data_IF_929251108118
#
_entry.id   IF_929251108118
#
_cell.length_a   1.000
_cell.length_b   1.000
_cell.length_c   1.000
_cell.angle_alpha   90.00
_cell.angle_beta   90.00
_cell.angle_gamma   90.00
#
_symmetry.space_group_name_H-M   'P 1'
#
loop_
_entity.id
_entity.type
_entity.pdbx_description
1 polymer ?
#
# COMPACT_ATOMS: atom_id res chain seq x y z
N UNK A 1 -14.31 -18.97 -7.54
CA UNK A 1 -13.63 -17.81 -8.58
C UNK A 1 -12.86 -16.74 -7.47
N UNK A 2 -13.63 -16.19 -6.56
CA UNK A 2 -12.64 -15.48 -5.43
C UNK A 2 -12.34 -16.41 -4.47
N UNK A 3 -12.70 -17.45 -3.79
CA UNK A 3 -11.98 -18.64 -3.33
C UNK A 3 -11.26 -19.15 -3.60
N UNK A 4 -11.56 -19.51 -5.39
CA UNK A 4 -9.99 -20.09 -6.12
C UNK A 4 -9.06 -19.40 -5.78
N UNK A 5 -9.27 -18.30 -6.11
CA UNK A 5 -8.20 -16.85 -6.34
C UNK A 5 -7.85 -16.92 -4.63
N UNK A 6 -8.47 -16.90 -3.37
CA UNK A 6 -7.93 -16.91 -2.18
C UNK A 6 -7.30 -18.25 -1.80
N UNK A 7 -7.22 -19.48 -2.35
CA UNK A 7 -7.27 -20.93 -2.27
C UNK A 7 -5.53 -20.80 -2.88
N UNK A 8 -5.72 -20.31 -4.02
CA UNK A 8 -4.82 -20.25 -5.00
C UNK A 8 -3.44 -19.05 -4.59
N UNK A 9 -3.82 -18.25 -4.09
CA UNK A 9 -2.64 -17.37 -3.25
C UNK A 9 -2.22 -18.12 -1.60
N UNK A 10 -3.40 -18.96 -1.01
CA UNK A 10 -2.86 -19.10 -0.06
C UNK A 10 -1.35 -20.10 -0.10
N UNK A 11 -1.99 -21.31 -1.15
CA UNK A 11 -1.41 -22.39 -2.04
C UNK A 11 0.48 -21.86 -2.22
N UNK A 12 0.53 -20.50 -2.22
CA UNK A 12 2.04 -19.66 -2.85
C UNK A 12 2.52 -19.16 -2.04
N UNK A 13 3.50 -19.78 -0.74
CA UNK A 13 3.66 -19.17 0.22
C UNK A 13 4.71 -18.36 -0.25
N UNK A 14 5.71 -18.38 -0.95
CA UNK A 14 6.89 -18.11 -1.43
C UNK A 14 6.43 -16.71 -2.65
N UNK A 15 5.56 -16.96 -3.23
CA UNK A 15 5.19 -15.52 -3.85
C UNK A 15 3.51 -15.05 -3.96
N UNK A 16 3.79 -14.16 -4.48
CA UNK A 16 2.19 -12.87 -4.86
C UNK A 16 1.59 -13.52 -6.16
N UNK A 17 -0.38 -14.46 -5.85
CA UNK A 17 -0.14 -14.64 -7.07
C UNK A 17 -0.73 -13.64 -8.07
N UNK A 18 -0.91 -14.03 -9.25
CA UNK A 18 -0.93 -12.99 -10.35
C UNK A 18 -2.36 -12.96 -10.97
N UNK A 19 -2.98 -11.39 -10.57
CA UNK A 19 -4.37 -11.96 -10.73
C UNK A 19 -5.14 -10.67 -11.60
N UNK A 20 -5.25 -11.04 -13.09
CA UNK A 20 -5.46 -10.04 -13.63
C UNK A 20 -6.58 -9.18 -13.30
N UNK A 21 -6.98 -7.73 -14.04
CA UNK A 21 -7.79 -6.85 -14.07
C UNK A 21 -9.49 -7.82 -14.85
N UNK A 22 -9.14 -8.58 -15.60
CA UNK A 22 -10.11 -8.50 -16.91
C UNK A 22 -11.02 -9.91 -15.98
N UNK A 23 -10.34 -10.92 -14.69
CA UNK A 23 -10.38 -11.46 -14.44
C UNK A 23 -11.07 -11.58 -12.78
N UNK A 24 -11.02 -9.82 -12.55
CA UNK A 24 -11.98 -9.70 -11.63
C UNK A 24 -13.24 -8.49 -11.88
N UNK A 25 -13.09 -7.85 -13.63
CA UNK A 25 -14.26 -7.92 -14.03
C UNK A 25 -15.72 -8.12 -13.90
N UNK A 26 -15.90 -9.16 -14.06
CA UNK A 26 -16.81 -10.33 -14.63
C UNK A 26 -17.78 -10.07 -13.24
N UNK A 27 -16.66 -10.45 -11.80
CA UNK A 27 -17.05 -10.86 -10.95
C UNK A 27 -18.15 -10.04 -10.03
N UNK A 28 -17.30 -8.29 -10.16
CA UNK A 28 -17.55 -7.42 -9.85
C UNK A 28 -18.96 -6.62 -10.31
N UNK A 29 -18.88 -6.92 -11.93
CA UNK A 29 -20.48 -6.94 -12.42
C UNK A 29 -21.59 -7.70 -12.03
N UNK A 30 -21.21 -8.89 -11.57
CA UNK A 30 -22.43 -9.88 -10.73
C UNK A 30 -22.39 -9.71 -9.56
N UNK A 31 -21.63 -9.01 -8.81
CA UNK A 31 -21.94 -8.76 -7.87
C UNK A 31 -22.84 -7.30 -7.37
N UNK A 32 -22.36 -6.36 -8.75
CA UNK A 32 -23.01 -5.17 -8.55
C UNK A 32 -24.64 -5.22 -8.73
N UNK A 33 -24.97 -6.51 -9.92
CA UNK A 33 -26.68 -6.83 -10.14
C UNK A 33 -27.23 -7.42 -9.14
N UNK A 34 -26.58 -8.39 -8.24
CA UNK A 34 -26.72 -9.03 -6.98
C UNK A 34 -27.37 -7.59 -6.20
N UNK A 35 -26.88 -6.91 -5.78
CA UNK A 35 -26.94 -5.94 -4.92
C UNK A 35 -27.98 -4.90 -5.47
N UNK A 36 -28.04 -4.58 -7.15
CA UNK A 36 -29.26 -3.81 -6.97
C UNK A 36 -30.34 -4.36 -7.50
N UNK A 37 -30.81 -5.89 -7.83
CA UNK A 37 -31.65 -6.63 -7.75
C UNK A 37 -32.63 -7.19 -6.66
N UNK A 38 -32.03 -7.47 -5.22
CA UNK A 38 -32.16 -8.33 -4.76
C UNK A 38 -32.05 -7.32 -3.42
N UNK A 39 -32.66 -7.81 -2.33
CA UNK A 39 -32.99 -7.03 -1.69
C UNK A 39 -33.56 -7.93 0.28
N UNK A 40 -33.36 -9.14 -0.43
CA UNK A 40 -33.67 -10.12 0.55
C UNK A 40 -32.42 -10.48 1.12
N UNK A 41 -32.62 -11.22 2.29
CA UNK A 41 -31.62 -11.88 3.40
C UNK A 41 -30.83 -13.13 2.63
N UNK A 42 -31.28 -13.69 1.83
CA UNK A 42 -30.38 -14.34 1.43
C UNK A 42 -29.22 -14.42 -0.09
N UNK A 43 -29.55 -13.38 -0.45
CA UNK A 43 -28.83 -12.51 -1.77
C UNK A 43 -28.30 -11.40 -0.59
N UNK A 44 -28.37 -11.23 0.23
CA UNK A 44 -27.54 -10.40 1.51
C UNK A 44 -26.34 -10.91 2.36
N UNK A 45 -26.74 -12.23 2.34
CA UNK A 45 -26.02 -13.44 2.80
C UNK A 45 -24.89 -13.52 1.82
N UNK A 46 -24.98 -14.07 1.36
CA UNK A 46 -24.42 -14.53 -0.36
C UNK A 46 -22.99 -13.38 -0.37
N UNK A 47 -23.81 -12.27 -0.72
CA UNK A 47 -22.94 -10.69 -0.81
C UNK A 47 -21.54 -10.26 0.17
N UNK A 48 -21.74 -10.68 1.77
CA UNK A 48 -21.37 -11.00 2.36
C UNK A 48 -20.21 -12.45 2.60
N UNK A 49 -20.90 -13.28 2.33
CA UNK A 49 -19.48 -14.20 1.41
C UNK A 49 -18.28 -13.79 0.83
N UNK A 50 -18.89 -12.83 0.04
CA UNK A 50 -17.62 -12.12 -0.81
C UNK A 50 -17.30 -11.04 -0.38
N UNK A 51 -17.65 -11.02 0.52
CA UNK A 51 -16.81 -9.45 0.84
C UNK A 51 -16.00 -10.14 2.48
N UNK A 52 -15.90 -11.18 2.73
CA UNK A 52 -14.97 -11.84 3.91
C UNK A 52 -13.77 -12.56 3.26
N UNK A 53 -14.62 -13.29 1.72
CA UNK A 53 -13.57 -13.91 0.84
C UNK A 53 -12.29 -12.77 0.15
N UNK A 54 -12.65 -11.36 -0.17
CA UNK A 54 -12.03 -10.09 -0.44
C UNK A 54 -11.35 -9.33 0.67
N UNK A 55 -11.91 -9.31 1.70
CA UNK A 55 -10.88 -9.41 2.98
C UNK A 55 -9.97 -10.31 3.27
N UNK A 56 -9.73 -11.55 3.36
CA UNK A 56 -9.25 -12.53 3.33
C UNK A 56 -8.08 -12.40 2.42
N UNK A 57 -8.49 -12.29 0.84
CA UNK A 57 -7.37 -12.15 -0.14
C UNK A 57 -6.20 -10.84 0.32
N UNK A 58 -6.74 -9.92 0.59
CA UNK A 58 -6.21 -8.83 0.65
C UNK A 58 -4.85 -8.64 2.33
N UNK A 59 -5.58 -9.49 3.21
CA UNK A 59 -4.95 -9.74 4.23
C UNK A 59 -3.69 -10.42 3.96
N UNK A 60 -3.72 -11.81 3.16
CA UNK A 60 -2.95 -12.84 2.52
C UNK A 60 -1.92 -12.11 2.06
N UNK A 61 -2.41 -11.23 0.57
CA UNK A 61 -1.54 -10.36 0.12
C UNK A 61 -0.67 -9.71 0.13
N UNK A 62 -1.06 -8.97 1.65
CA UNK A 62 -0.79 -8.01 2.45
C UNK A 62 0.55 -8.61 3.47
N UNK A 63 -0.06 -9.76 3.90
CA UNK A 63 1.18 -10.27 5.09
C UNK A 63 2.45 -10.53 3.94
N UNK A 64 2.68 -11.78 2.29
CA UNK A 64 3.03 -11.67 2.37
C UNK A 64 4.20 -10.40 1.19
N UNK A 65 3.95 -9.23 1.35
CA UNK A 65 4.35 -8.32 0.98
C UNK A 65 5.32 -7.62 2.59
N UNK A 66 4.54 -7.95 3.40
CA UNK A 66 5.01 -7.72 4.62
C UNK A 66 6.17 -8.58 5.01
N UNK A 67 6.45 -9.64 4.38
CA UNK A 67 7.41 -10.81 4.12
C UNK A 67 8.51 -10.14 3.73
N UNK A 68 8.31 -9.18 2.70
CA UNK A 68 9.10 -8.50 1.32
C UNK A 68 9.25 -9.62 -0.03
N UNK A 69 8.21 -9.80 -0.41
CA UNK A 69 7.78 -10.34 -1.24
C UNK A 69 7.11 -9.46 -2.28
N UNK A 70 7.98 -9.83 -3.49
CA UNK A 70 7.71 -8.86 -4.56
C UNK A 70 6.18 -8.57 -5.03
N UNK A 71 5.08 -7.35 -4.85
CA UNK A 71 4.06 -7.16 -5.51
C UNK A 71 3.82 -7.77 -6.57
N UNK A 72 2.62 -8.47 -7.16
CA UNK A 72 2.06 -8.65 -8.60
C UNK A 72 0.63 -8.60 -8.21
N UNK A 73 0.26 -8.70 -10.02
CA UNK A 73 -1.18 -8.87 -10.33
C UNK A 73 -1.83 -6.84 -10.50
N UNK A 74 -3.04 -7.05 -10.30
CA UNK A 74 -3.80 -6.11 -10.59
C UNK A 74 -4.05 -5.00 -9.53
N UNK A 75 -3.30 -5.51 -8.21
CA UNK A 75 -3.04 -4.59 -6.93
C UNK A 75 -1.55 -3.90 -6.68
N UNK A 76 -0.76 -4.53 -7.60
CA UNK A 76 0.30 -4.60 -7.63
C UNK A 76 1.33 -2.54 -7.19
N UNK A 77 0.48 -1.65 -7.42
CA UNK A 77 0.59 -0.39 -7.35
C UNK A 77 0.43 0.15 -5.40
N UNK A 78 -0.66 -1.15 -5.03
CA UNK A 78 -1.07 -0.53 -3.85
C UNK A 78 -0.67 -1.53 -3.31
N UNK A 79 -0.29 -2.34 -3.24
CA UNK A 79 1.25 -3.08 -2.50
C UNK A 79 2.44 -3.09 -2.51
N UNK A 80 2.28 -2.19 -3.57
CA UNK A 80 4.00 -1.28 -3.70
C UNK A 80 3.85 -0.23 -2.36
N UNK A 81 2.51 0.38 -2.81
CA UNK A 81 2.64 1.72 -1.61
C UNK A 81 2.93 1.26 0.27
N UNK A 82 1.98 0.05 0.12
CA UNK A 82 2.57 -0.78 1.65
C UNK A 82 3.80 -1.16 1.67
N UNK A 83 4.68 -1.62 0.75
CA UNK A 83 5.83 -1.88 1.06
C UNK A 83 6.89 -0.53 1.00
N UNK A 84 6.42 0.30 0.64
CA UNK A 84 7.03 1.90 1.27
C UNK A 84 6.54 2.14 2.28
N UNK A 85 5.47 2.07 2.70
CA UNK A 85 5.02 2.56 4.19
C UNK A 85 6.02 1.70 5.08
N UNK A 86 5.56 0.05 4.88
CA UNK A 86 7.11 -0.59 5.55
C UNK A 86 8.40 0.06 5.84
N UNK A 87 8.90 0.50 4.68
CA UNK A 87 10.54 0.78 5.09
C UNK A 87 10.67 2.26 5.50
N UNK A 88 10.01 3.23 5.32
CA UNK A 88 9.64 4.37 5.89
C UNK A 88 9.54 4.08 7.68
N UNK A 89 8.98 2.99 8.13
CA UNK A 89 8.50 2.61 9.62
C UNK A 89 9.80 2.11 9.97
N UNK A 90 10.30 1.45 9.09
CA UNK A 90 11.35 0.46 9.79
C UNK A 90 12.72 1.55 9.63
N UNK A 91 12.59 2.06 9.01
CA UNK A 91 14.20 3.45 8.56
C UNK A 91 13.64 4.30 9.79
N UNK A 92 12.61 4.68 10.36
CA UNK A 92 12.63 5.84 11.10
C UNK A 92 12.97 5.07 12.57
N UNK A 93 12.47 3.74 12.59
CA UNK A 93 12.40 3.06 14.20
C UNK A 93 13.75 2.51 14.31
N UNK A 94 14.73 2.24 13.28
CA UNK A 94 16.15 1.87 13.05
C UNK A 94 17.05 3.45 13.78
N UNK A 95 16.70 4.29 13.13
CA UNK A 95 17.25 5.69 13.84
C UNK A 95 18.20 5.78 12.14
N UNK A 96 17.69 5.35 11.04
CA UNK A 96 18.50 5.58 9.72
C UNK A 96 17.88 6.83 8.81
N UNK A 97 16.93 7.42 9.60
CA UNK A 97 16.82 9.08 9.16
C UNK A 97 17.41 10.03 10.29
N UNK A 98 17.44 11.26 9.14
CA UNK A 98 17.83 12.32 9.84
C UNK A 98 16.52 12.56 11.05
N UNK A 99 16.52 13.07 12.18
CA UNK A 99 15.11 13.21 13.03
C UNK A 99 15.72 14.56 13.88
N UNK A 100 14.68 15.18 14.26
CA UNK A 100 15.06 16.61 15.50
C UNK A 100 13.76 16.63 16.07
N UNK A 101 13.39 16.58 16.89
CA UNK A 101 12.09 16.48 18.26
C UNK A 101 10.76 15.60 17.09
N UNK A 102 10.98 14.58 16.71
CA UNK A 102 10.34 13.46 16.73
C UNK A 102 9.97 13.44 15.16
N UNK A 103 10.68 14.78 14.31
CA UNK A 103 10.51 14.44 13.07
C UNK A 103 11.59 13.94 12.48
N UNK A 104 11.05 13.82 11.50
CA UNK A 104 11.98 13.33 10.03
C UNK A 104 12.36 14.27 9.17
N UNK A 105 13.57 14.55 8.54
CA UNK A 105 14.27 15.50 7.43
C UNK A 105 13.70 15.01 6.42
N UNK A 106 12.93 15.38 5.69
CA UNK A 106 12.43 15.34 3.90
C UNK A 106 13.24 16.53 3.21
N UNK A 107 13.22 15.65 1.85
CA UNK A 107 14.08 16.73 1.01
C UNK A 107 12.89 17.00 0.00
N UNK A 108 11.88 17.84 -0.77
CA UNK A 108 11.01 17.97 -1.34
C UNK A 108 11.24 17.94 -2.59
N UNK A 109 10.29 17.00 -3.73
CA UNK A 109 10.33 16.55 -4.65
C UNK A 109 9.79 17.20 -5.81
N UNK A 110 8.50 17.09 -5.52
CA UNK A 110 7.37 17.99 -5.94
C UNK A 110 6.55 19.30 -4.81
N UNK A 111 6.94 20.39 -5.39
CA UNK A 111 6.40 21.65 -5.19
C UNK A 111 4.78 21.13 -4.20
N UNK A 112 4.85 21.79 -2.77
CA UNK A 112 3.80 21.24 -2.10
C UNK A 112 3.43 23.03 -1.03
N UNK A 113 2.21 23.27 -1.08
CA UNK A 113 2.07 24.04 0.33
C UNK A 113 1.79 23.45 1.57
N UNK A 114 2.32 23.54 2.98
CA UNK A 114 1.90 23.12 4.18
C UNK A 114 2.14 24.25 5.05
N UNK A 115 1.11 24.52 6.08
CA UNK A 115 1.04 25.30 6.60
C UNK A 115 1.17 27.36 6.64
N UNK A 116 0.59 27.19 5.10
CA UNK A 116 0.56 28.05 4.56
C UNK A 116 2.00 29.19 3.85
N UNK A 117 3.13 27.58 4.14
CA UNK A 117 4.07 28.32 3.00
C UNK A 117 4.50 27.15 2.48
N UNK A 118 4.62 27.70 0.76
CA UNK A 118 5.06 27.27 -0.18
C UNK A 118 6.43 26.48 -0.46
N UNK A 119 6.43 25.56 -0.53
CA UNK A 119 8.16 24.55 -0.67
C UNK A 119 7.87 24.22 -2.30
N UNK A 120 8.92 24.21 -2.70
CA UNK A 120 9.03 24.17 -4.20
C UNK A 120 10.53 22.69 -4.20
N UNK A 121 10.46 22.08 -5.04
CA UNK A 121 11.57 20.96 -5.36
C UNK A 121 13.05 21.45 -4.70
N UNK A 122 13.57 20.26 -4.04
CA UNK A 122 15.27 21.07 -3.52
C UNK A 122 14.72 21.46 -1.66
N UNK A 123 14.09 22.20 -2.00
CA UNK A 123 13.74 22.91 -0.29
C UNK A 123 13.93 21.36 0.84
N UNK A 124 13.98 21.85 2.16
CA UNK A 124 13.92 20.74 2.88
C UNK A 124 12.48 21.23 3.75
N UNK A 125 12.27 20.22 4.82
CA UNK A 125 11.35 20.35 5.39
C UNK A 125 11.41 18.99 7.19
N UNK A 126 11.23 19.76 8.32
CA UNK A 126 11.06 18.29 9.38
C UNK A 126 9.27 18.18 9.09
N UNK A 127 9.46 16.81 9.06
CA UNK A 127 7.64 16.28 9.10
C UNK A 127 7.56 14.97 10.30
N UNK A 128 6.44 15.35 11.30
CA UNK A 128 6.38 13.82 11.70
C UNK A 128 6.07 12.71 11.14
N UNK A 129 6.07 11.72 11.67
CA UNK A 129 5.66 10.26 10.27
C UNK A 129 4.79 10.12 9.73
N UNK A 130 3.58 10.37 10.43
CA UNK A 130 2.50 10.33 9.63
C UNK A 130 1.82 11.43 8.29
N UNK A 131 3.00 12.56 8.29
CA UNK A 131 3.04 13.27 7.25
C UNK A 131 3.51 12.86 6.22
N UNK A 132 5.25 11.95 6.70
CA UNK A 132 6.48 11.38 6.17
C UNK A 132 5.39 10.54 5.03
N UNK A 133 4.65 9.23 5.73
CA UNK A 133 3.85 8.57 5.10
C UNK A 133 2.95 8.87 4.16
N UNK A 134 2.35 9.75 4.32
CA UNK A 134 1.25 10.85 3.54
C UNK A 134 2.11 10.91 2.10
N UNK A 135 2.82 12.15 2.69
CA UNK A 135 3.35 12.56 1.55
C UNK A 135 4.77 12.02 0.67
N UNK A 136 5.25 11.02 1.19
CA UNK A 136 6.25 10.40 0.78
C UNK A 136 5.32 9.12 -0.57
N UNK A 137 3.99 8.29 -0.05
CA UNK A 137 3.43 7.81 -0.99
C UNK A 137 2.58 8.53 -2.03
N UNK A 138 2.45 9.78 -2.03
CA UNK A 138 2.17 10.42 -2.76
C UNK A 138 3.34 11.04 -3.67
N UNK A 139 4.60 10.64 -3.28
CA UNK A 139 5.53 11.16 -4.19
C UNK A 139 5.79 13.17 -4.02
N UNK A 140 5.50 13.20 -2.90
CA UNK A 140 5.78 15.04 -2.95
C UNK A 140 7.26 14.91 -1.83
N UNK A 141 7.55 14.23 -1.64
CA UNK A 141 9.05 14.44 -0.60
C UNK A 141 9.49 12.99 -0.51
N UNK A 142 10.71 12.82 -0.26
CA UNK A 142 12.15 11.84 -0.18
C UNK A 142 12.65 12.02 1.48
N UNK A 143 12.09 10.47 2.77
CA UNK A 143 13.03 11.17 3.71
C UNK A 143 14.63 10.93 3.48
N UNK A 144 15.81 11.68 3.86
CA UNK A 144 17.07 11.66 3.99
C UNK A 144 17.42 10.77 4.89
N UNK A 145 17.82 9.82 4.68
CA UNK A 145 19.19 8.32 5.18
C UNK A 145 20.67 9.18 5.66
N UNK A 146 20.91 9.24 7.04
CA UNK A 146 21.83 9.11 7.95
C UNK A 146 23.42 8.69 7.14
N UNK A 147 22.92 7.48 6.86
CA UNK A 147 24.22 6.76 5.88
C UNK A 147 23.71 6.43 4.56
N UNK A 148 24.55 7.31 3.50
CA UNK A 148 24.43 7.21 2.16
C UNK A 148 25.04 6.03 1.70
N UNK A 149 23.97 4.73 1.16
CA UNK A 149 24.75 3.31 0.94
C UNK A 149 25.37 3.92 -0.55
N UNK A 150 25.83 5.17 -0.95
CA UNK A 150 27.14 5.56 -2.01
C UNK A 150 28.22 5.43 -1.43
N UNK A 151 29.15 4.55 -0.85
CA UNK A 151 30.25 4.46 -0.49
C UNK A 151 30.79 3.70 -0.56
N UNK A 152 30.53 2.54 -1.67
CA UNK A 152 31.04 0.93 -1.79
C UNK A 152 32.06 1.14 -3.02
N UNK A 153 33.00 1.29 -2.83
CA UNK A 153 33.85 1.68 -3.91
C UNK A 153 34.51 0.54 -4.72
#
# INVERSE_FOLDING_TARGET
MLDEMVMNELRKEEEISEIRTEDLEKYIHNLRKLRVKFADDIHKAEVSVYEELAESLFELRISKVVESIQPKGFDKELLGLISMMKNIYKNYLSGNYYTKDGKILCKVVNPLTYNNITLNSGDFILLPLHLVLLLSTAGFITPLEVVNRDESS
#
